data_IF_677398441924
#
_entry.id   IF_677398441924
#
_cell.length_a   1.000
_cell.length_b   1.000
_cell.length_c   1.000
_cell.angle_alpha   90.00
_cell.angle_beta   90.00
_cell.angle_gamma   90.00
#
_symmetry.space_group_name_H-M   'P 1'
#
loop_
_entity.id
_entity.type
_entity.pdbx_description
1 polymer ?
#
# COMPACT_ATOMS: atom_id res chain seq x y z
N UNK A 1 4.67 -16.40 -0.19
CA UNK A 1 4.66 -17.19 0.37
C UNK A 1 3.90 -15.33 1.26
N UNK A 2 2.68 -15.36 0.83
CA UNK A 2 2.02 -14.29 1.70
C UNK A 2 1.70 -14.78 2.86
N UNK A 3 1.87 -14.04 3.94
CA UNK A 3 1.53 -14.54 5.12
C UNK A 3 0.02 -14.06 5.83
N UNK A 4 -1.06 -14.38 6.00
CA UNK A 4 -2.16 -14.26 6.28
C UNK A 4 -1.94 -13.07 7.53
N UNK A 5 -0.66 -12.77 7.98
CA UNK A 5 -0.85 -11.95 9.35
C UNK A 5 -0.98 -10.34 8.80
N UNK A 6 -1.62 -9.98 7.24
CA UNK A 6 -1.43 -9.00 7.06
C UNK A 6 -2.26 -7.99 7.41
N UNK A 7 -3.81 -8.30 7.00
CA UNK A 7 -4.58 -7.52 7.49
C UNK A 7 -6.05 -8.15 7.89
N UNK A 8 -6.39 -9.51 8.15
CA UNK A 8 -7.50 -9.76 8.16
C UNK A 8 -7.14 -11.07 9.33
N UNK A 9 -6.44 -11.50 9.88
CA UNK A 9 -6.33 -12.57 10.62
C UNK A 9 -5.72 -12.44 11.84
N UNK A 10 -4.49 -12.50 12.24
CA UNK A 10 -4.47 -12.68 13.55
C UNK A 10 -4.39 -11.47 14.39
N UNK A 11 -4.73 -10.45 13.46
CA UNK A 11 -5.10 -8.93 14.74
C UNK A 11 -6.29 -8.18 14.04
N UNK A 12 -6.87 -8.98 13.03
CA UNK A 12 -8.23 -8.28 12.56
C UNK A 12 -9.30 -8.11 14.07
N UNK A 13 -10.12 -7.07 13.96
CA UNK A 13 -11.04 -6.49 15.25
C UNK A 13 -12.00 -6.06 14.91
N UNK A 14 -12.89 -7.32 14.81
CA UNK A 14 -14.87 -7.04 13.94
C UNK A 14 -15.51 -6.07 15.06
N UNK A 15 -14.89 -5.43 15.76
CA UNK A 15 -15.31 -4.13 16.34
C UNK A 15 -15.12 -3.26 16.18
N UNK A 16 -14.08 -3.16 15.59
CA UNK A 16 -13.35 -1.96 15.20
C UNK A 16 -13.05 -2.06 13.79
N UNK A 17 -13.33 -2.69 12.83
CA UNK A 17 -13.33 -3.02 11.60
C UNK A 17 -12.15 -3.02 11.32
N UNK A 18 -11.10 -3.00 12.08
CA UNK A 18 -9.17 -2.78 11.62
C UNK A 18 -8.52 -3.65 12.29
N UNK A 19 -7.47 -3.55 11.49
CA UNK A 19 -6.24 -4.37 11.97
C UNK A 19 -5.83 -3.37 13.38
N UNK A 20 -5.45 -4.99 14.33
CA UNK A 20 -4.94 -4.16 15.88
C UNK A 20 -3.25 -3.80 15.41
N UNK A 21 -2.97 -3.45 14.56
CA UNK A 21 -1.38 -3.01 13.97
C UNK A 21 -1.47 -1.74 13.60
N UNK A 22 -2.94 -1.53 13.02
CA UNK A 22 -2.86 -0.13 12.57
C UNK A 22 -3.43 0.68 13.85
N UNK A 23 -4.69 0.25 14.70
CA UNK A 23 -4.85 0.75 15.65
C UNK A 23 -4.08 1.50 16.76
N UNK A 24 -2.66 0.36 16.79
CA UNK A 24 -1.09 0.92 17.48
C UNK A 24 -0.47 1.46 16.73
N UNK A 25 -0.70 1.71 15.69
CA UNK A 25 0.46 2.86 14.81
C UNK A 25 1.07 1.82 14.12
N UNK A 26 1.28 0.57 13.71
CA UNK A 26 2.37 -0.50 13.81
C UNK A 26 1.92 -0.55 11.97
N UNK A 27 3.14 -0.95 11.36
CA UNK A 27 3.17 -1.16 9.80
C UNK A 27 2.98 -2.95 9.53
N UNK A 28 2.23 -3.10 10.02
CA UNK A 28 1.78 -5.18 9.42
C UNK A 28 3.22 -5.76 8.58
N UNK A 29 2.76 -4.49 7.48
CA UNK A 29 3.65 -5.17 6.20
C UNK A 29 5.53 -5.55 6.74
N UNK A 30 5.94 -4.54 7.40
CA UNK A 30 7.51 -4.56 7.86
C UNK A 30 7.65 -5.35 8.74
N UNK A 31 6.62 -5.84 9.97
CA UNK A 31 7.04 -6.61 10.96
C UNK A 31 6.48 -7.85 10.76
N UNK A 32 5.17 -8.09 9.99
CA UNK A 32 4.79 -9.34 9.18
C UNK A 32 5.60 -10.03 8.27
N UNK A 33 6.60 -9.22 7.67
CA UNK A 33 7.04 -9.24 6.52
C UNK A 33 7.93 -9.89 6.48
N UNK A 34 9.21 -9.40 7.83
CA UNK A 34 10.45 -9.95 7.88
C UNK A 34 10.16 -11.49 8.70
N UNK A 35 9.10 -11.91 9.28
CA UNK A 35 9.21 -13.49 9.43
C UNK A 35 9.12 -13.85 8.27
N UNK A 36 7.68 -13.98 7.53
CA UNK A 36 7.19 -14.66 6.09
C UNK A 36 8.95 -14.17 4.83
N UNK A 37 9.60 -13.42 5.25
CA UNK A 37 10.95 -13.59 4.64
C UNK A 37 11.85 -14.10 4.97
N UNK A 38 11.93 -14.61 6.25
CA UNK A 38 12.59 -15.26 6.70
C UNK A 38 12.38 -16.81 6.64
N UNK A 39 11.46 -17.04 6.67
CA UNK A 39 10.62 -18.57 6.12
C UNK A 39 11.63 -18.91 5.18
N UNK A 40 10.49 -17.95 3.82
CA UNK A 40 10.90 -18.07 2.60
C UNK A 40 12.46 -18.25 2.08
N UNK A 41 13.40 -17.55 2.72
CA UNK A 41 14.23 -17.25 2.90
C UNK A 41 15.14 -18.87 3.09
N UNK A 42 14.86 -19.20 4.34
CA UNK A 42 15.25 -20.45 4.89
C UNK A 42 14.80 -21.64 4.43
N UNK A 43 13.72 -21.86 3.84
CA UNK A 43 13.18 -22.73 2.75
C UNK A 43 14.09 -22.50 1.11
N UNK A 44 14.35 -21.64 0.73
CA UNK A 44 15.30 -21.37 -0.27
C UNK A 44 16.61 -21.91 -0.02
N UNK A 45 16.97 -22.02 1.27
CA UNK A 45 18.21 -22.17 1.27
C UNK A 45 18.68 -23.98 2.03
N UNK A 46 17.02 -24.42 1.50
CA UNK A 46 17.16 -25.90 2.22
C UNK A 46 17.39 -25.93 3.57
N UNK A 47 16.68 -25.44 4.37
CA UNK A 47 16.95 -25.53 6.08
C UNK A 47 16.15 -26.57 6.38
N UNK A 48 16.16 -27.46 7.27
CA UNK A 48 14.87 -28.45 7.91
C UNK A 48 14.19 -27.23 8.58
N UNK A 49 13.37 -28.36 9.39
CA UNK A 49 12.14 -27.84 10.13
C UNK A 49 12.74 -26.57 10.98
N UNK A 50 13.74 -27.08 12.00
CA UNK A 50 14.24 -26.51 13.07
C UNK A 50 15.00 -25.07 13.07
N UNK A 51 15.35 -25.72 11.75
CA UNK A 51 16.14 -24.00 10.73
C UNK A 51 15.44 -23.16 10.22
N UNK A 52 14.07 -23.30 9.82
CA UNK A 52 13.01 -22.51 9.55
C UNK A 52 12.52 -22.17 10.74
N UNK A 53 12.15 -22.61 11.51
CA UNK A 53 11.62 -22.34 12.83
C UNK A 53 12.29 -21.00 13.57
N UNK A 54 13.48 -21.88 13.77
CA UNK A 54 14.50 -20.50 13.89
C UNK A 54 14.79 -19.48 13.20
N UNK A 55 14.64 -19.31 12.24
CA UNK A 55 14.81 -18.35 10.94
C UNK A 55 13.56 -17.64 12.07
N UNK A 56 12.41 -18.01 11.73
CA UNK A 56 10.99 -16.96 11.81
C UNK A 56 11.08 -17.05 13.43
N UNK A 57 11.64 -17.69 14.11
CA UNK A 57 11.81 -17.22 15.83
C UNK A 57 12.96 -15.55 15.97
N UNK A 58 14.22 -15.95 15.35
CA UNK A 58 15.11 -14.75 15.50
C UNK A 58 14.65 -13.58 14.43
N UNK A 59 13.67 -13.70 13.53
CA UNK A 59 12.97 -12.77 12.63
C UNK A 59 11.60 -11.83 13.52
N UNK A 60 11.05 -12.63 14.17
CA UNK A 60 10.22 -12.11 14.85
C UNK A 60 10.54 -10.88 16.07
N UNK A 61 11.74 -11.03 16.59
CA UNK A 61 12.21 -10.59 17.60
C UNK A 61 13.42 -9.35 16.65
N UNK A 62 13.25 -9.08 15.52
CA UNK A 62 13.59 -8.01 14.53
C UNK A 62 12.71 -7.33 13.78
N UNK A 63 12.02 -8.07 13.83
CA UNK A 63 10.78 -7.16 13.09
C UNK A 63 10.28 -5.66 13.74
N UNK A 64 10.13 -4.74 13.30
CA UNK A 64 9.73 -3.27 13.37
C UNK A 64 9.20 -2.55 12.30
N UNK A 65 7.94 -1.36 12.73
CA UNK A 65 7.89 -0.31 11.72
C UNK A 65 7.02 0.46 12.24
N UNK A 66 6.96 1.88 12.01
CA UNK A 66 6.22 2.63 12.84
C UNK A 66 5.13 3.28 11.62
N UNK A 67 3.76 4.01 11.96
CA UNK A 67 2.89 4.84 10.37
C UNK A 67 3.12 6.05 10.85
N UNK A 68 4.00 6.38 12.31
CA UNK A 68 3.65 7.83 12.15
C UNK A 68 4.49 8.86 11.07
N UNK A 69 4.80 8.14 10.23
CA UNK A 69 5.27 9.15 8.93
C UNK A 69 4.31 9.21 8.24
N UNK A 70 3.20 8.52 8.54
CA UNK A 70 1.75 8.92 7.12
C UNK A 70 1.25 10.15 8.01
N UNK A 71 1.42 10.58 9.10
CA UNK A 71 0.84 11.33 9.84
C UNK A 71 1.87 13.07 9.64
N UNK A 72 3.52 12.53 9.56
CA UNK A 72 3.90 13.87 9.83
C UNK A 72 4.72 14.19 8.50
N UNK A 73 4.65 13.26 7.27
CA UNK A 73 5.25 13.15 6.50
C UNK A 73 6.78 12.79 5.84
N UNK A 74 7.38 12.12 6.99
CA UNK A 74 8.51 11.37 7.13
C UNK A 74 8.52 10.39 6.21
N UNK A 75 9.78 10.25 5.75
CA UNK A 75 10.03 9.08 4.32
C UNK A 75 10.46 7.77 4.87
N UNK A 76 10.54 7.37 6.27
CA UNK A 76 10.86 6.09 6.53
C UNK A 76 10.13 5.25 6.35
N UNK A 77 8.50 5.12 5.58
CA UNK A 77 7.88 4.31 5.57
C UNK A 77 8.73 2.85 4.28
N UNK A 78 8.90 4.18 3.28
CA UNK A 78 9.72 3.63 1.87
C UNK A 78 10.87 2.87 2.32
N UNK A 79 11.31 2.49 3.79
CA UNK A 79 12.32 1.37 3.71
C UNK A 79 11.76 0.05 4.20
N UNK A 80 10.62 0.13 4.63
CA UNK A 80 9.87 -0.69 5.43
C UNK A 80 9.87 -2.23 4.94
N UNK A 81 9.34 -1.71 3.75
CA UNK A 81 9.44 -3.47 3.15
C UNK A 81 10.82 -3.94 2.60
N UNK A 82 11.94 -2.62 2.39
CA UNK A 82 13.25 -3.23 2.26
C UNK A 82 13.92 -3.99 3.68
N UNK A 83 13.72 -3.31 4.42
CA UNK A 83 13.68 -3.70 5.75
C UNK A 83 13.20 -5.11 6.11
N UNK A 84 11.96 -5.97 6.26
CA UNK A 84 11.92 -6.38 6.13
C UNK A 84 12.39 -7.84 5.54
N UNK A 85 12.75 -7.76 4.04
CA UNK A 85 13.21 -8.52 3.50
C UNK A 85 14.29 -8.50 3.95
N UNK A 86 15.09 -7.51 4.39
CA UNK A 86 16.51 -7.51 4.95
C UNK A 86 16.81 -8.47 6.16
N UNK A 87 16.18 -8.44 6.83
CA UNK A 87 15.53 -9.09 8.26
C UNK A 87 15.45 -10.22 8.19
N UNK A 88 14.76 -10.63 7.27
CA UNK A 88 14.44 -11.66 6.48
C UNK A 88 15.86 -13.04 6.31
N UNK A 89 16.45 -12.20 5.19
CA UNK A 89 18.05 -12.82 4.72
C UNK A 89 18.92 -13.37 5.63
N UNK A 90 18.83 -11.62 7.05
CA UNK A 90 19.82 -11.61 8.07
C UNK A 90 19.23 -13.47 8.69
N UNK A 91 18.18 -13.18 9.27
CA UNK A 91 17.45 -14.35 10.21
C UNK A 91 17.49 -15.81 9.87
N UNK A 92 17.49 -15.68 8.44
CA UNK A 92 17.84 -16.87 7.78
C UNK A 92 19.19 -17.98 7.58
N UNK A 93 19.86 -16.60 7.34
CA UNK A 93 21.75 -16.82 7.81
C UNK A 93 22.31 -17.09 9.23
N UNK A 94 21.41 -16.03 10.08
CA UNK A 94 22.18 -16.63 10.96
C UNK A 94 21.18 -18.02 11.65
N UNK A 95 19.83 -18.60 11.34
CA UNK A 95 19.56 -20.08 12.31
C UNK A 95 20.71 -20.32 11.03
N UNK A 96 20.97 -20.58 9.82
CA UNK A 96 21.87 -21.63 9.14
C UNK A 96 23.43 -22.01 9.86
N UNK A 97 23.57 -20.84 10.45
CA UNK A 97 24.63 -20.30 11.40
C UNK A 97 25.01 -21.13 12.79
N UNK A 98 24.04 -21.73 13.54
CA UNK A 98 23.54 -22.04 14.62
C UNK A 98 22.72 -21.27 15.74
N UNK A 99 22.57 -20.26 15.16
CA UNK A 99 21.34 -18.97 16.15
C UNK A 99 20.46 -19.63 16.17
N UNK A 100 19.83 -19.98 17.58
CA UNK A 100 18.35 -20.37 17.62
C UNK A 100 17.46 -19.45 17.95
N UNK A 101 16.17 -19.43 17.44
CA UNK A 101 15.08 -18.61 17.32
C UNK A 101 13.95 -19.51 18.63
N UNK A 102 13.11 -18.51 19.71
CA UNK A 102 12.45 -19.49 20.13
C UNK A 102 11.29 -19.96 19.37
N UNK A 103 11.24 -21.64 20.01
CA UNK A 103 9.94 -22.20 19.31
C UNK A 103 8.72 -22.18 19.05
N UNK A 104 8.62 -21.22 20.53
CA UNK A 104 6.92 -20.39 20.55
C UNK A 104 7.11 -19.44 20.65
N UNK A 105 7.56 -18.87 19.19
CA UNK A 105 7.63 -17.19 19.32
C UNK A 105 6.51 -16.68 18.61
N UNK A 106 5.56 -17.47 18.21
CA UNK A 106 4.62 -16.88 17.53
C UNK A 106 3.40 -17.14 19.14
N UNK A 107 3.11 -17.99 19.59
CA UNK A 107 1.75 -18.40 20.36
C UNK A 107 2.35 -17.86 21.52
N UNK A 108 3.82 -17.90 22.29
CA UNK A 108 4.26 -18.10 23.48
C UNK A 108 3.74 -16.80 24.19
N UNK A 109 3.83 -17.01 25.65
CA UNK A 109 3.43 -15.89 26.97
C UNK A 109 3.67 -14.66 26.28
N UNK A 110 5.24 -14.53 25.78
CA UNK A 110 6.12 -13.54 25.51
C UNK A 110 6.05 -13.20 23.91
N UNK A 111 5.43 -14.07 23.42
CA UNK A 111 5.78 -14.72 21.83
C UNK A 111 4.98 -13.21 20.75
N UNK A 112 5.06 -13.06 19.37
CA UNK A 112 4.71 -12.37 18.41
C UNK A 112 3.45 -11.98 18.43
N UNK A 113 2.24 -12.92 18.46
CA UNK A 113 0.83 -12.60 18.46
C UNK A 113 0.74 -11.58 20.00
N UNK A 114 1.06 -12.08 20.76
CA UNK A 114 0.59 -11.41 22.49
C UNK A 114 1.69 -10.49 22.39
N UNK A 115 2.72 -9.75 21.95
CA UNK A 115 3.36 -8.92 22.03
C UNK A 115 2.58 -7.63 20.96
N UNK A 116 1.88 -8.15 19.90
CA UNK A 116 1.63 -7.15 19.14
C UNK A 116 -0.03 -6.89 18.45
N UNK A 117 -0.36 -7.84 19.03
CA UNK A 117 -2.08 -8.27 18.99
C UNK A 117 -2.99 -8.10 20.51
N UNK A 118 -1.87 -8.30 21.77
CA UNK A 118 -2.56 -9.00 22.97
C UNK A 118 -3.96 -9.71 22.92
N UNK A 119 -4.81 -9.24 23.69
CA UNK A 119 -6.14 -10.74 23.91
C UNK A 119 -7.03 -10.82 22.11
N UNK A 120 -6.59 -9.90 21.61
CA UNK A 120 -7.33 -9.88 20.54
C UNK A 120 -6.73 -10.89 19.53
N UNK A 121 -5.47 -11.60 19.26
CA UNK A 121 -4.88 -12.51 18.82
C UNK A 121 -5.55 -14.00 18.54
N UNK A 122 -5.62 -14.06 17.06
CA UNK A 122 -5.93 -15.36 16.25
C UNK A 122 -4.90 -16.38 15.77
N UNK A 123 -4.20 -16.95 16.64
CA UNK A 123 -3.38 -17.89 16.18
C UNK A 123 -4.00 -18.97 15.22
N UNK A 124 -4.53 -19.45 15.09
CA UNK A 124 -5.58 -20.28 14.43
C UNK A 124 -5.43 -20.05 12.88
N UNK A 125 -5.52 -18.48 13.22
CA UNK A 125 -5.99 -17.82 11.91
C UNK A 125 -4.14 -17.96 11.01
N UNK A 126 -2.92 -17.96 11.70
CA UNK A 126 -1.94 -18.41 11.13
C UNK A 126 -1.91 -19.45 9.89
N UNK A 127 -2.51 -20.70 10.93
CA UNK A 127 -1.98 -21.53 9.54
C UNK A 127 -2.99 -22.49 9.22
N UNK A 128 -4.67 -21.34 9.21
CA UNK A 128 -5.75 -21.90 8.01
C UNK A 128 -5.49 -22.16 6.80
N UNK A 129 -5.79 -22.96 6.19
CA UNK A 129 -5.24 -23.36 4.87
C UNK A 129 -4.17 -22.89 4.34
N UNK A 130 -2.91 -23.45 5.30
CA UNK A 130 -1.80 -23.51 5.00
C UNK A 130 -1.52 -24.40 3.46
N UNK A 131 -0.83 -24.21 2.57
CA UNK A 131 -0.16 -25.14 1.68
C UNK A 131 -1.49 -25.21 0.73
N UNK A 132 -2.88 -24.83 0.66
CA UNK A 132 -4.36 -25.19 0.10
C UNK A 132 -4.55 -23.74 -0.57
N UNK A 133 -4.57 -22.80 0.45
CA UNK A 133 -5.07 -21.44 0.53
C UNK A 133 -4.25 -20.29 0.17
N UNK A 134 -4.02 -19.31 -0.65
CA UNK A 134 -2.71 -19.05 -1.59
C UNK A 134 -3.66 -17.19 -1.82
N UNK A 135 -2.71 -16.83 -0.71
CA UNK A 135 -2.64 -15.20 -0.62
C UNK A 135 -1.91 -14.20 -2.47
N UNK A 136 -1.19 -15.18 -3.37
CA UNK A 136 -0.73 -14.79 -4.22
C UNK A 136 -1.61 -13.72 -5.31
N UNK A 137 -3.23 -14.86 -5.85
CA UNK A 137 -3.71 -14.64 -6.66
C UNK A 137 -4.83 -13.13 -5.79
N UNK A 138 -4.94 -13.17 -4.80
CA UNK A 138 -5.32 -11.47 -3.96
C UNK A 138 -4.63 -10.46 -3.83
N UNK A 139 -3.19 -10.68 -4.30
CA UNK A 139 -2.46 -9.25 -4.79
C UNK A 139 -3.48 -8.36 -5.62
N UNK A 140 -3.11 -7.02 -4.71
CA UNK A 140 -3.71 -5.61 -5.47
C UNK A 140 -2.37 -5.15 -5.93
N UNK A 141 -2.44 -4.63 -7.53
CA UNK A 141 -1.72 -3.55 -8.25
C UNK A 141 -1.97 -2.41 -7.99
N UNK A 142 -0.97 -1.18 -7.28
CA UNK A 142 -1.78 -0.14 -7.53
C UNK A 142 -1.50 0.54 -8.30
N UNK A 143 -2.59 0.83 -9.22
CA UNK A 143 -2.76 1.93 -10.49
C UNK A 143 -1.84 3.06 -10.58
N UNK A 144 -2.01 3.83 -8.93
CA UNK A 144 -1.27 5.22 -8.75
C UNK A 144 -0.33 5.09 -7.42
N UNK A 145 1.13 6.14 -7.85
CA UNK A 145 2.09 6.21 -7.13
C UNK A 145 1.57 6.76 -5.68
N UNK A 146 0.46 6.81 -5.08
CA UNK A 146 -0.01 7.11 -3.51
C UNK A 146 -0.61 6.02 -2.90
N UNK A 147 -1.37 6.59 -1.90
CA UNK A 147 -1.78 5.90 -0.38
C UNK A 147 -2.93 4.87 -1.30
N UNK A 148 -2.90 3.28 -0.79
CA UNK A 148 -4.36 2.67 -1.72
C UNK A 148 -5.66 3.57 -1.41
N UNK A 149 -5.69 3.99 -0.15
CA UNK A 149 -7.29 4.83 0.21
C UNK A 149 -7.38 6.11 -0.70
N UNK A 150 -6.50 6.57 -1.46
CA UNK A 150 -6.88 7.70 -2.36
C UNK A 150 -7.40 7.16 -3.73
N UNK A 151 -7.09 5.99 -3.92
CA UNK A 151 -7.20 5.59 -5.39
C UNK A 151 -8.80 5.53 -5.90
N UNK A 152 -9.79 4.78 -5.17
CA UNK A 152 -10.73 4.82 -5.69
C UNK A 152 -11.35 6.80 -5.42
N UNK A 153 -11.06 7.55 -4.92
CA UNK A 153 -11.49 8.75 -5.10
C UNK A 153 -10.67 10.00 -6.43
N UNK A 154 -9.31 9.04 -6.51
CA UNK A 154 -8.62 9.47 -7.86
C UNK A 154 -10.02 8.74 -9.29
N UNK A 155 -10.21 7.57 -9.07
CA UNK A 155 -10.89 6.85 -10.52
C UNK A 155 -12.54 7.63 -10.11
N UNK A 156 -13.04 8.25 -9.14
CA UNK A 156 -14.16 8.82 -8.76
C UNK A 156 -14.27 10.22 -9.37
N UNK A 157 -12.80 11.24 -9.45
CA UNK A 157 -12.68 12.64 -10.04
C UNK A 157 -12.42 12.68 -11.42
N UNK A 158 -11.42 11.28 -11.88
CA UNK A 158 -11.67 11.03 -13.22
C UNK A 158 -12.62 10.42 -14.14
N UNK A 159 -13.64 9.93 -13.17
CA UNK A 159 -14.97 9.87 -14.13
C UNK A 159 -15.86 11.60 -14.13
N UNK A 160 -15.88 12.22 -13.28
CA UNK A 160 -16.56 13.46 -13.43
C UNK A 160 -15.80 14.19 -14.24
N UNK A 161 -14.15 14.47 -14.85
CA UNK A 161 -13.85 14.97 -15.53
C UNK A 161 -14.18 14.69 -17.02
N UNK A 162 -14.67 13.35 -16.85
CA UNK A 162 -14.68 12.50 -18.37
C UNK A 162 -16.40 12.74 -18.83
N UNK A 163 -16.69 13.42 -17.56
CA UNK A 163 -18.26 13.82 -17.77
C UNK A 163 -18.25 15.52 -18.06
N UNK A 164 -16.98 15.70 -18.25
CA UNK A 164 -17.15 17.60 -18.65
C UNK A 164 -16.88 18.53 -17.97
N UNK A 165 -16.96 18.01 -16.30
CA UNK A 165 -16.39 18.96 -15.21
C UNK A 165 -15.07 19.55 -15.45
N UNK A 166 -15.39 20.41 -15.67
CA UNK A 166 -14.13 21.65 -15.59
C UNK A 166 -13.71 22.02 -14.10
N UNK A 167 -12.43 21.77 -13.68
CA UNK A 167 -11.80 22.33 -12.34
C UNK A 167 -12.41 23.56 -11.93
N UNK A 168 -11.99 24.93 -12.72
CA UNK A 168 -12.45 26.17 -12.55
C UNK A 168 -13.69 26.18 -12.26
N UNK A 169 -14.88 25.50 -12.50
CA UNK A 169 -16.16 25.78 -12.32
C UNK A 169 -16.59 24.74 -10.85
N UNK A 170 -15.72 24.35 -10.12
CA UNK A 170 -15.61 23.59 -8.80
C UNK A 170 -15.60 24.75 -7.65
N UNK A 171 -16.59 24.75 -6.58
CA UNK A 171 -17.06 25.42 -5.39
C UNK A 171 -16.71 24.65 -4.25
N UNK A 172 -17.49 23.58 -4.18
CA UNK A 172 -16.74 22.67 -3.57
C UNK A 172 -16.95 20.98 -3.69
N UNK A 173 -15.87 20.30 -2.93
CA UNK A 173 -16.05 18.73 -2.98
C UNK A 173 -15.85 17.88 -1.71
N UNK A 174 -17.01 17.43 -1.50
CA UNK A 174 -17.00 15.95 -0.78
C UNK A 174 -16.27 14.43 -0.78
N UNK A 175 -15.41 14.35 -0.60
CA UNK A 175 -14.65 12.88 -0.73
C UNK A 175 -15.43 12.12 0.19
N UNK A 176 -16.26 11.35 0.03
CA UNK A 176 -17.20 10.16 0.82
C UNK A 176 -15.93 8.80 0.84
N UNK A 177 -15.52 8.32 2.49
CA UNK A 177 -14.78 7.05 2.03
C UNK A 177 -15.27 6.72 3.73
N UNK A 178 -15.00 5.21 3.49
CA UNK A 178 -14.65 4.25 4.85
C UNK A 178 -14.22 5.15 5.98
N UNK A 179 -15.06 5.13 7.50
CA UNK A 179 -14.63 5.86 8.49
C UNK A 179 -13.05 5.47 9.12
N UNK A 180 -12.61 3.96 9.30
CA UNK A 180 -10.86 3.68 9.31
C UNK A 180 -10.02 4.63 8.39
N UNK A 181 -10.40 4.59 7.44
CA UNK A 181 -9.74 5.49 6.16
C UNK A 181 -9.31 6.97 6.36
N UNK A 182 -10.57 7.43 6.85
CA UNK A 182 -10.08 9.48 7.49
C UNK A 182 -8.92 9.37 8.11
N UNK A 183 -8.84 8.73 9.25
CA UNK A 183 -7.45 8.86 10.22
C UNK A 183 -5.55 9.30 9.02
N UNK A 184 -6.18 7.91 8.37
CA UNK A 184 -5.08 8.20 7.15
C UNK A 184 -4.92 9.18 6.28
N UNK A 185 -5.79 9.32 5.28
CA UNK A 185 -5.94 10.59 4.18
C UNK A 185 -6.84 11.84 4.67
N UNK A 186 -7.18 11.77 5.63
CA UNK A 186 -8.35 13.01 5.88
C UNK A 186 -7.41 14.07 7.53
N UNK A 187 -6.35 13.48 7.96
CA UNK A 187 -6.20 13.96 9.02
C UNK A 187 -4.74 14.38 9.71
N UNK A 188 -4.01 15.18 9.83
CA UNK A 188 -4.60 16.48 10.29
C UNK A 188 -5.49 17.04 9.03
N UNK A 189 -6.41 17.71 8.89
CA UNK A 189 -7.13 18.42 7.72
C UNK A 189 -6.50 19.07 7.22
N UNK A 190 -5.38 19.99 7.92
CA UNK A 190 -5.25 21.20 7.45
C UNK A 190 -3.63 20.56 6.98
N UNK A 191 -2.65 19.53 6.97
CA UNK A 191 -1.77 19.21 6.42
C UNK A 191 -1.98 18.29 5.21
N UNK A 192 -3.24 17.75 5.23
CA UNK A 192 -4.03 16.86 4.63
C UNK A 192 -3.89 17.99 2.76
N UNK A 193 -4.88 19.13 3.36
CA UNK A 193 -4.56 19.78 2.16
C UNK A 193 -3.79 21.02 1.71
N UNK A 194 -2.80 20.74 2.93
CA UNK A 194 -1.48 21.59 2.24
C UNK A 194 -0.11 20.56 3.05
N UNK A 195 0.04 20.06 2.09
CA UNK A 195 0.76 19.12 2.11
C UNK A 195 2.21 19.72 2.08
N UNK A 196 3.42 18.87 3.51
CA UNK A 196 4.68 19.37 3.21
C UNK A 196 5.49 19.34 2.02
N UNK A 197 5.34 17.88 1.55
CA UNK A 197 6.14 17.70 0.43
C UNK A 197 4.94 16.71 -0.66
N UNK A 198 5.60 16.55 -1.41
CA UNK A 198 5.56 15.05 -2.44
C UNK A 198 5.35 13.65 -1.94
N UNK A 199 5.79 13.40 -0.98
CA UNK A 199 5.77 12.50 -0.46
C UNK A 199 4.53 12.36 0.70
N UNK A 200 4.14 13.04 1.18
CA UNK A 200 3.21 14.02 2.36
C UNK A 200 1.78 13.33 1.13
N UNK A 201 1.85 14.26 0.03
CA UNK A 201 0.98 14.49 -0.27
C UNK A 201 0.50 13.44 -1.40
N UNK A 202 1.31 12.44 -0.86
CA UNK A 202 1.02 10.55 -1.58
C UNK A 202 -0.19 10.24 -0.53
N UNK A 203 0.16 10.59 0.58
CA UNK A 203 -1.26 10.32 1.74
C UNK A 203 -2.15 11.28 2.13
N UNK A 204 -2.78 12.31 0.83
CA UNK A 204 -3.87 12.75 0.94
C UNK A 204 -4.78 12.62 0.41
N UNK A 205 -5.71 12.91 1.14
CA UNK A 205 -7.31 12.90 0.06
C UNK A 205 -7.92 13.94 -0.65
N UNK A 206 -7.49 14.93 0.14
CA UNK A 206 -7.42 16.30 -0.68
C UNK A 206 -6.84 16.49 -1.91
N UNK A 207 -5.41 16.47 -1.63
CA UNK A 207 -4.67 16.76 -2.93
C UNK A 207 -4.73 15.45 -3.67
N UNK A 208 -4.74 14.27 -3.51
CA UNK A 208 -4.99 13.56 -4.80
C UNK A 208 -6.25 13.94 -5.62
N UNK A 209 -7.61 13.87 -5.25
CA UNK A 209 -8.79 13.96 -5.61
C UNK A 209 -8.19 15.33 -6.36
N UNK A 210 -7.38 16.65 -6.00
CA UNK A 210 -7.02 17.80 -6.66
C UNK A 210 -6.53 17.56 -7.99
N UNK A 211 -5.24 16.73 -7.79
CA UNK A 211 -4.41 16.12 -8.55
C UNK A 211 -5.07 15.42 -9.90
N UNK A 212 -5.86 14.62 -9.73
CA UNK A 212 -6.91 13.83 -10.32
C UNK A 212 -7.61 15.21 -11.65
N UNK A 213 -8.52 15.98 -10.98
CA UNK A 213 -9.22 16.99 -11.30
C UNK A 213 -8.43 18.00 -12.15
N UNK A 214 -6.86 18.08 -11.96
CA UNK A 214 -6.16 19.02 -12.97
C UNK A 214 -5.45 18.77 -14.13
N UNK A 215 -4.77 17.44 -13.41
CA UNK A 215 -3.91 16.35 -14.10
C UNK A 215 -4.80 16.28 -15.67
N UNK A 216 -3.62 16.31 -16.78
CA UNK A 216 -3.67 15.45 -17.63
C UNK A 216 -3.59 13.49 -17.86
N UNK A 217 -3.70 13.27 -18.74
CA UNK A 217 -3.98 11.60 -18.98
C UNK A 217 -4.80 10.80 -18.12
N UNK A 218 -4.35 9.45 -17.68
CA UNK A 218 -5.28 8.55 -17.07
C UNK A 218 -4.95 8.11 -15.31
N UNK A 219 -5.02 9.37 -14.83
CA UNK A 219 -5.07 9.46 -13.35
C UNK A 219 -3.64 10.58 -13.10
N UNK A 220 -3.35 9.79 -11.53
CA UNK A 220 -2.20 11.07 -11.19
C UNK A 220 -1.07 9.89 -10.80
N UNK A 221 -0.02 10.42 -11.17
CA UNK A 221 1.66 10.16 -12.07
C UNK A 221 2.47 10.42 -10.85
N UNK A 222 3.94 9.97 -10.91
CA UNK A 222 5.23 10.49 -10.32
C UNK A 222 5.24 12.34 -10.21
N UNK A 223 5.09 12.38 -11.37
CA UNK A 223 5.20 14.11 -11.20
C UNK A 223 3.84 14.54 -10.29
N UNK A 224 2.87 14.25 -10.05
CA UNK A 224 2.09 14.61 -9.16
C UNK A 224 2.30 15.07 -7.81
N UNK A 225 3.57 13.90 -7.25
CA UNK A 225 4.01 13.91 -6.36
C UNK A 225 5.67 14.01 -5.67
N UNK A 226 5.81 15.37 -6.66
CA UNK A 226 6.88 15.67 -6.42
C UNK A 226 6.71 17.34 -5.52
N UNK A 227 8.10 17.78 -5.13
CA UNK A 227 8.15 18.66 -3.92
C UNK A 227 7.73 19.97 -4.59
N UNK A 228 7.93 20.28 -5.88
CA UNK A 228 7.39 21.29 -6.78
C UNK A 228 5.81 21.54 -7.23
N UNK A 229 5.31 19.91 -7.18
CA UNK A 229 3.74 19.80 -7.58
C UNK A 229 2.89 20.32 -6.28
N UNK A 230 3.79 19.24 -4.99
CA UNK A 230 2.94 19.88 -3.69
C UNK A 230 2.66 21.39 -2.95
N UNK A 231 3.58 22.37 -4.41
CA UNK A 231 3.46 23.84 -3.88
C UNK A 231 2.21 23.83 -4.78
N UNK A 232 2.31 23.61 -5.97
CA UNK A 232 1.45 24.10 -6.88
C UNK A 232 0.46 25.12 -6.81
N UNK A 233 0.06 26.38 -6.32
CA UNK A 233 -1.33 26.92 -5.80
C UNK A 233 -2.55 26.61 -6.67
N UNK A 234 -2.30 25.96 -8.03
CA UNK A 234 -3.92 25.43 -8.23
C UNK A 234 -4.45 24.12 -6.96
N UNK A 235 -3.33 23.19 -7.11
CA UNK A 235 -3.48 21.84 -6.61
C UNK A 235 -4.18 22.09 -5.22
N UNK A 236 -3.52 22.98 -4.61
CA UNK A 236 -3.40 23.69 -3.72
C UNK A 236 -5.07 24.36 -2.84
N UNK A 237 -5.14 25.33 -3.38
CA UNK A 237 -6.60 26.08 -3.78
C UNK A 237 -8.03 24.72 -4.19
N UNK A 238 -7.22 24.05 -5.16
CA UNK A 238 -8.47 22.90 -4.91
C UNK A 238 -8.62 21.96 -4.26
N UNK A 239 -7.01 21.54 -3.59
CA UNK A 239 -7.35 20.65 -2.32
C UNK A 239 -8.19 21.56 -0.85
N UNK A 240 -8.14 22.56 -0.86
CA UNK A 240 -8.65 23.23 0.32
C UNK A 240 -10.15 22.89 -0.01
N UNK A 241 -10.64 22.76 -1.04
CA UNK A 241 -12.13 23.00 -1.52
C UNK A 241 -12.69 21.45 -1.16
N UNK A 242 -11.57 20.49 -0.55
CA UNK A 242 -12.21 19.22 -0.94
C UNK A 242 -12.63 18.57 0.82
N UNK A 243 -13.18 18.58 1.70
CA UNK A 243 -14.02 17.67 2.79
C UNK A 243 -14.03 16.54 2.61
N UNK A 244 -13.40 15.79 3.42
CA UNK A 244 -13.38 14.74 3.61
C UNK A 244 -14.59 13.71 4.70
N UNK A 245 -14.90 13.10 4.48
CA UNK A 245 -16.31 12.47 5.73
C UNK A 245 -16.60 10.95 5.10
N UNK A 246 -16.91 10.78 6.21
CA UNK A 246 -17.49 8.85 6.17
C UNK A 246 -19.21 8.88 5.20
N UNK A 247 -18.74 8.07 4.92
CA UNK A 247 -19.35 7.47 3.36
C UNK A 247 -20.11 6.15 4.07
N UNK A 248 -21.42 5.95 4.86
CA UNK A 248 -21.67 4.79 5.28
C UNK A 248 -21.67 3.01 4.45
N UNK A 249 -21.91 4.09 2.97
CA UNK A 249 -22.05 2.57 2.27
C UNK A 249 -20.48 2.19 1.87
N UNK A 250 -19.66 3.18 2.43
CA UNK A 250 -17.90 2.90 2.21
C UNK A 250 -17.66 1.89 3.09
N UNK A 251 -17.76 2.12 4.50
CA UNK A 251 -17.82 1.98 5.81
C UNK A 251 -18.22 0.49 6.18
N UNK A 252 -19.06 0.42 4.86
CA UNK A 252 -20.15 -0.87 5.02
C UNK A 252 -19.49 -1.56 4.46
N UNK A 253 -18.61 -1.70 3.20
CA UNK A 253 -17.61 -2.28 2.56
C UNK A 253 -15.89 -2.57 3.30
N UNK A 254 -15.76 -1.99 3.77
CA UNK A 254 -14.07 -2.20 4.80
C UNK A 254 -14.21 -3.14 5.53
N UNK A 255 -12.87 -4.04 5.38
CA UNK A 255 -11.86 -3.89 4.80
C UNK A 255 -11.72 -4.58 3.36
N UNK A 256 -12.75 -5.31 2.60
CA UNK A 256 -12.69 -6.52 1.71
C UNK A 256 -12.54 -5.19 0.47
N UNK A 257 -12.65 -4.02 0.44
CA UNK A 257 -12.81 -3.10 -0.49
C UNK A 257 -12.61 -1.70 0.40
N UNK A 258 -11.81 -0.88 -0.59
CA UNK A 258 -11.99 0.40 -0.14
C UNK A 258 -12.60 1.60 -1.56
N UNK A 259 -13.81 1.66 -1.67
CA UNK A 259 -14.83 2.71 -2.22
C UNK A 259 -14.32 3.83 -1.80
N UNK A 260 -14.97 4.79 -2.88
CA UNK A 260 -14.65 6.48 -2.55
C UNK A 260 -16.41 6.56 -3.38
N UNK A 261 -16.60 7.88 -2.82
CA UNK A 261 -17.56 8.47 -4.07
C UNK A 261 -17.00 10.24 -3.78
N UNK A 262 -16.82 10.89 -4.78
CA UNK A 262 -16.63 12.26 -5.03
C UNK A 262 -17.95 12.73 -5.08
N UNK A 263 -18.55 13.77 -4.48
CA UNK A 263 -19.54 14.92 -4.90
C UNK A 263 -18.85 16.38 -4.82
N UNK A 264 -19.10 17.17 -6.21
CA UNK A 264 -18.90 18.32 -6.59
C UNK A 264 -20.28 19.10 -6.53
N UNK A 265 -20.15 20.64 -6.18
CA UNK A 265 -21.14 21.39 -6.66
C UNK A 265 -20.49 22.31 -7.16
N UNK A 266 -20.57 23.04 -8.28
CA UNK A 266 -20.25 23.63 -9.32
C UNK A 266 -20.64 25.36 -8.90
N UNK A 267 -20.44 26.26 -9.13
CA UNK A 267 -20.47 27.66 -9.71
C UNK A 267 -22.29 27.99 -9.67
N UNK A 268 -22.23 26.82 -10.95
CA UNK A 268 -23.96 27.22 -11.29
C UNK A 268 -25.49 26.33 -10.10
N UNK A 269 -24.35 25.64 -9.42
CA UNK A 269 -25.23 25.06 -8.43
C UNK A 269 -25.33 23.36 -8.51
N UNK A 270 -25.05 23.31 -9.78
CA UNK A 270 -24.90 21.79 -10.27
C UNK A 270 -24.22 21.15 -9.31
N UNK A 271 -24.91 20.14 -9.08
CA UNK A 271 -24.52 18.94 -7.95
C UNK A 271 -24.39 17.82 -8.98
N UNK A 272 -23.00 17.04 -9.05
CA UNK A 272 -22.51 15.95 -9.86
C UNK A 272 -21.91 14.87 -8.86
N UNK A 273 -21.83 13.83 -9.08
CA UNK A 273 -21.37 12.56 -8.14
C UNK A 273 -20.87 11.63 -9.01
N UNK A 274 -19.69 11.24 -8.36
CA UNK A 274 -19.40 9.71 -9.12
C UNK A 274 -18.89 8.92 -7.80
N UNK A 275 -18.70 7.75 -8.31
CA UNK A 275 -18.63 6.90 -7.02
C UNK A 275 -17.65 5.29 -7.87
N UNK A 276 -17.24 4.84 -6.85
CA UNK A 276 -16.43 3.86 -7.62
C UNK A 276 -16.39 2.98 -6.06
N UNK A 277 -17.40 1.84 -6.21
CA UNK A 277 -17.32 1.06 -5.51
C UNK A 277 -16.41 -0.20 -4.99
N UNK A 278 -16.04 -1.01 -5.97
CA UNK A 278 -14.27 -1.49 -5.85
C UNK A 278 -13.02 -0.65 -6.27
N UNK A 279 -12.10 -0.20 -5.61
CA UNK A 279 -10.95 0.27 -6.10
C UNK A 279 -10.21 -1.11 -7.25
N UNK A 280 -9.29 0.27 -8.20
CA UNK A 280 -8.85 -0.70 -9.47
C UNK A 280 -7.65 -1.87 -8.74
N UNK A 281 -7.20 -2.68 -9.11
CA UNK A 281 -6.17 -3.32 -9.48
C UNK A 281 -6.20 -4.58 -8.65
N UNK A 282 -7.28 -4.74 -8.44
CA UNK A 282 -7.19 -6.53 -7.38
C UNK A 282 -8.42 -7.13 -8.28
N UNK A 283 -8.74 -8.62 -8.21
CA UNK A 283 -9.45 -9.46 -8.64
C UNK A 283 -11.04 -9.13 -8.83
N UNK A 284 -11.61 -8.07 -8.18
CA UNK A 284 -12.58 -7.64 -8.29
C UNK A 284 -13.02 -6.75 -9.54
N UNK A 285 -11.59 -5.87 -9.37
CA UNK A 285 -11.69 -4.65 -10.99
C UNK A 285 -10.50 -4.99 -11.13
N UNK A 286 -9.55 -5.56 -12.18
CA UNK A 286 -8.32 -5.72 -12.27
C UNK A 286 -7.83 -4.57 -13.42
N UNK A 287 -6.42 -4.07 -13.52
CA UNK A 287 -5.95 -3.67 -14.30
C UNK A 287 -5.94 -4.56 -15.58
N UNK A 288 -6.07 -3.93 -16.70
CA UNK A 288 -5.99 -4.91 -18.05
C UNK A 288 -4.20 -4.41 -18.21
N UNK A 289 -3.97 -5.88 -19.27
CA UNK A 289 -2.59 -5.91 -19.51
C UNK A 289 -1.49 -4.82 -20.08
N UNK A 290 -2.17 -3.79 -20.90
CA UNK A 290 -1.26 -2.13 -21.24
C UNK A 290 -1.30 -1.65 -19.99
N UNK A 291 -2.64 -1.21 -19.07
CA UNK A 291 -2.00 -0.68 -17.78
C UNK A 291 -1.16 -0.99 -17.21
N UNK A 292 -0.90 -2.68 -16.87
CA UNK A 292 0.09 -3.03 -15.95
C UNK A 292 1.27 -3.15 -17.32
N UNK A 293 1.48 -2.95 -17.90
CA UNK A 293 2.73 -2.95 -18.92
C UNK A 293 2.92 -1.16 -18.85
N UNK A 294 1.75 -0.36 -18.81
CA UNK A 294 2.67 1.10 -18.77
C UNK A 294 3.17 1.59 -17.50
N UNK A 295 1.92 1.10 -16.33
CA UNK A 295 2.95 0.96 -14.35
C UNK A 295 4.23 0.72 -14.59
N UNK A 296 4.70 -0.74 -15.06
CA UNK A 296 5.72 -1.05 -15.29
C UNK A 296 6.93 -0.17 -15.90
N UNK A 297 6.63 0.39 -16.77
CA UNK A 297 7.47 1.00 -17.49
C UNK A 297 7.81 2.25 -17.09
N UNK A 298 6.82 3.44 -16.75
CA UNK A 298 6.68 4.62 -15.82
C UNK A 298 7.38 4.48 -14.75
N UNK A 299 7.62 3.33 -13.98
CA UNK A 299 8.02 3.07 -13.10
C UNK A 299 9.82 2.84 -13.22
N UNK A 300 9.72 1.89 -14.18
CA UNK A 300 11.02 0.91 -14.66
C UNK A 300 12.10 2.52 -15.45
N UNK A 301 11.81 3.02 -16.50
CA UNK A 301 12.33 4.18 -16.57
C UNK A 301 12.81 5.37 -15.97
N UNK A 302 12.80 5.51 -14.63
CA UNK A 302 13.16 6.24 -13.61
C UNK A 302 14.78 6.08 -13.16
N UNK A 303 15.01 4.41 -13.46
CA UNK A 303 15.94 4.22 -13.11
C UNK A 303 16.90 3.39 -13.81
N UNK A 304 16.12 2.58 -14.74
CA UNK A 304 16.57 1.84 -16.17
C UNK A 304 16.47 2.90 -17.77
N UNK A 305 17.57 2.48 -19.05
CA UNK A 305 17.84 3.21 -19.88
C UNK A 305 16.48 2.47 -20.37
N UNK A 306 15.60 3.38 -21.22
CA UNK A 306 14.23 3.10 -22.00
C UNK A 306 14.31 1.62 -22.61
N UNK A 307 15.52 1.21 -23.34
CA UNK A 307 15.53 0.32 -24.21
C UNK A 307 15.86 -1.20 -23.10
N UNK A 308 16.18 -1.15 -22.10
CA UNK A 308 16.23 -1.77 -20.88
C UNK A 308 15.17 -2.36 -20.36
N UNK A 309 14.39 -1.15 -20.14
CA UNK A 309 13.12 -1.18 -19.61
C UNK A 309 11.71 -2.07 -20.43
N UNK A 310 12.23 -1.67 -21.91
CA UNK A 310 11.42 -2.03 -22.88
C UNK A 310 11.61 -3.63 -23.11
N UNK A 311 12.84 -3.92 -22.61
CA UNK A 311 13.57 -5.57 -23.08
C UNK A 311 12.65 -6.39 -21.25
N UNK A 312 13.42 -5.76 -20.50
CA UNK A 312 12.11 -6.85 -19.17
C UNK A 312 11.06 -6.80 -19.59
N UNK A 313 10.50 -5.69 -20.08
CA UNK A 313 8.98 -5.90 -20.16
C UNK A 313 8.48 -6.90 -21.07
N UNK A 314 9.19 -7.38 -22.16
CA UNK A 314 9.36 -8.17 -23.29
C UNK A 314 9.41 -9.44 -22.90
N UNK A 315 10.43 -9.76 -21.63
CA UNK A 315 10.78 -11.03 -21.29
C UNK A 315 9.21 -12.14 -21.52
N UNK A 316 9.13 -13.14 -22.08
CA UNK A 316 8.44 -13.68 -22.20
C UNK A 316 8.41 -14.78 -20.81
N UNK A 317 7.47 -15.47 -19.89
CA UNK A 317 7.22 -15.29 -18.51
C UNK A 317 8.21 -16.21 -18.27
N UNK A 318 8.94 -15.50 -17.10
CA UNK A 318 10.03 -15.96 -16.65
C UNK A 318 11.13 -17.41 -17.60
N UNK A 319 11.93 -16.92 -18.21
CA UNK A 319 13.05 -18.23 -18.62
C UNK A 319 13.89 -18.72 -17.66
N UNK A 320 14.58 -16.93 -16.93
CA UNK A 320 14.99 -17.22 -15.82
C UNK A 320 15.23 -16.25 -14.76
N UNK A 321 15.51 -16.22 -13.68
CA UNK A 321 15.69 -15.21 -12.93
C UNK A 321 16.56 -14.78 -13.07
N UNK A 322 17.69 -15.34 -13.72
CA UNK A 322 19.44 -14.79 -14.01
C UNK A 322 18.90 -13.78 -14.84
N UNK A 323 18.28 -14.15 -16.02
CA UNK A 323 17.83 -13.10 -17.10
C UNK A 323 17.32 -11.90 -16.78
N UNK A 324 16.39 -11.87 -15.81
CA UNK A 324 15.67 -11.02 -15.24
C UNK A 324 16.76 -10.26 -14.15
N UNK A 325 17.32 -10.76 -12.98
CA UNK A 325 18.52 -10.40 -12.41
C UNK A 325 19.26 -9.09 -13.14
N UNK A 326 19.96 -9.87 -14.39
CA UNK A 326 20.66 -9.29 -14.98
C UNK A 326 20.17 -7.65 -15.85
N UNK A 327 19.21 -7.73 -16.00
CA UNK A 327 18.44 -6.51 -17.12
C UNK A 327 17.87 -5.61 -16.03
N UNK A 328 18.23 -6.41 -14.59
CA UNK A 328 17.47 -5.33 -13.65
C UNK A 328 18.80 -5.05 -12.83
N UNK A 329 20.10 -5.42 -12.32
CA UNK A 329 21.25 -5.32 -11.64
C UNK A 329 22.33 -4.44 -12.26
N UNK A 330 21.93 -4.82 -14.06
CA UNK A 330 23.51 -3.93 -14.35
C UNK A 330 23.19 -2.38 -14.73
N UNK A 331 23.44 -2.11 -13.10
CA UNK A 331 23.35 -0.45 -13.62
C UNK A 331 24.22 -0.02 -14.58
N UNK A 332 24.11 1.12 -15.16
CA UNK A 332 24.62 2.17 -15.91
C UNK A 332 25.93 2.77 -15.61
N UNK A 333 26.68 2.26 -15.66
CA UNK A 333 28.02 3.05 -15.23
C UNK A 333 27.15 4.78 -15.16
N UNK A 334 27.13 5.40 -13.88
CA UNK A 334 27.10 6.47 -13.60
C UNK A 334 28.24 7.62 -14.05
#
# INVERSE_FOLDING_TARGET
>A
MSLPFLNTAPGYDEELRNSVFFERGLHATSICGAVGAAVAVAMLQGQDEAGIASAAGIAASMGAGLLEANRTGGTVKRVHCGWAAHCGVAAADLARHGLTGPPTVLEGRFGFLQAFCGDRAHPDAVVRGLGTDWELPRVVFKPYPCNHFTHAGVDAALRLRAQGLAPADVTAIELGVAKPVLRTIAEPPEAKARPASGYHAAFSGPYTVAAALLGGGLGVSHEDFTDAAARDPRRLALAALVRCVEDERCSASFPHAFPAVVRVTTRTGEELEARVEVNRGGPGNPLSDEEQARKFHDNAVRSLPEERAARTLALPDAQSVEDLTALLTSAGER
#
